data_IF_836075608555
#
_entry.id   IF_836075608555
#
_cell.length_a   1.000
_cell.length_b   1.000
_cell.length_c   1.000
_cell.angle_alpha   90.00
_cell.angle_beta   90.00
_cell.angle_gamma   90.00
#
_symmetry.space_group_name_H-M   'P 1'
#
loop_
_entity.id
_entity.type
_entity.pdbx_description
1 polymer ?
#
# COMPACT_ATOMS: atom_id res chain seq x y z
N UNK A 1 13.84 7.45 1.72
CA UNK A 1 14.59 6.91 0.16
C UNK A 1 14.31 5.37 -0.11
N UNK A 2 14.37 4.44 0.72
CA UNK A 2 13.67 3.29 0.17
C UNK A 2 12.99 2.82 -0.78
N UNK A 3 11.66 3.37 -0.50
CA UNK A 3 10.53 3.45 -1.31
C UNK A 3 11.10 4.68 -2.66
N UNK A 4 11.88 5.62 -2.36
CA UNK A 4 11.93 6.45 -3.49
C UNK A 4 12.58 5.70 -4.55
N UNK A 5 13.79 4.75 -4.13
CA UNK A 5 14.31 3.79 -5.11
C UNK A 5 12.98 2.93 -5.97
N UNK A 6 12.12 2.66 -5.35
CA UNK A 6 10.95 2.15 -6.04
C UNK A 6 10.23 2.43 -7.09
N UNK A 7 10.28 3.52 -6.72
CA UNK A 7 9.48 4.99 -7.47
C UNK A 7 10.62 5.07 -8.94
N UNK A 8 11.79 5.12 -8.58
CA UNK A 8 12.61 5.53 -9.59
C UNK A 8 12.50 4.67 -10.33
N UNK A 9 12.74 2.68 -9.93
CA UNK A 9 12.94 1.70 -10.81
C UNK A 9 11.79 1.55 -11.49
N UNK A 10 10.58 2.07 -11.12
CA UNK A 10 9.00 2.15 -12.05
C UNK A 10 9.14 3.01 -13.05
N UNK A 11 9.60 4.08 -13.00
CA UNK A 11 9.56 5.70 -13.69
C UNK A 11 10.68 4.67 -15.15
N UNK A 12 11.84 4.74 -14.06
CA UNK A 12 12.95 4.24 -15.19
C UNK A 12 12.80 3.64 -15.84
N UNK A 13 11.66 2.13 -15.78
CA UNK A 13 11.56 0.77 -15.91
C UNK A 13 13.01 0.14 -16.15
N UNK A 14 14.25 0.31 -15.22
CA UNK A 14 15.36 -0.30 -15.27
C UNK A 14 15.63 -1.97 -15.23
N UNK A 15 14.20 -2.40 -14.38
CA UNK A 15 13.79 -4.09 -14.56
C UNK A 15 12.75 -4.61 -15.24
N UNK A 16 12.02 -2.85 -16.29
CA UNK A 16 11.08 -3.11 -17.11
C UNK A 16 9.94 -3.20 -16.39
N UNK A 17 8.63 -2.55 -16.92
CA UNK A 17 7.67 -2.55 -15.88
C UNK A 17 7.30 -3.64 -14.98
N UNK A 18 7.12 -2.93 -13.88
CA UNK A 18 6.47 -4.13 -12.48
C UNK A 18 5.37 -4.56 -12.55
N UNK A 19 4.60 -6.11 -13.16
CA UNK A 19 4.16 -6.64 -13.88
C UNK A 19 3.57 -7.27 -13.12
N UNK A 20 4.11 -7.78 -12.36
CA UNK A 20 3.56 -8.72 -10.71
C UNK A 20 3.52 -8.24 -9.38
N UNK A 21 3.12 -7.83 -8.75
CA UNK A 21 3.24 -6.99 -7.55
C UNK A 21 2.29 -7.52 -6.07
N UNK A 22 2.99 -7.97 -5.30
CA UNK A 22 2.33 -8.21 -4.12
C UNK A 22 2.71 -8.01 -2.64
N UNK A 23 1.94 -7.30 -1.87
CA UNK A 23 2.18 -6.55 -0.80
C UNK A 23 1.13 -7.33 0.29
N UNK A 24 1.49 -7.39 1.77
CA UNK A 24 0.79 -7.82 3.24
C UNK A 24 1.42 -6.69 3.92
N UNK A 25 0.46 -6.02 4.95
CA UNK A 25 0.82 -5.20 5.90
C UNK A 25 -0.33 -5.54 6.49
N UNK A 26 -0.29 -5.62 8.18
CA UNK A 26 -0.98 -5.85 9.20
C UNK A 26 -0.43 -6.12 10.93
N UNK A 27 -0.64 -6.24 11.65
CA UNK A 27 -0.83 -6.63 13.36
C UNK A 27 -1.78 -7.42 13.57
N UNK A 28 -1.41 -8.03 14.38
CA UNK A 28 -2.38 -8.70 15.78
C UNK A 28 -3.35 -7.67 16.34
N UNK A 29 -4.20 -7.41 16.02
CA UNK A 29 -5.05 -6.82 16.77
C UNK A 29 -5.69 -7.59 18.20
N UNK A 30 -5.25 -7.23 19.56
CA UNK A 30 -5.64 -8.16 20.54
C UNK A 30 -6.63 -7.60 21.52
N UNK A 31 -7.30 -6.63 21.43
CA UNK A 31 -8.35 -5.74 22.32
C UNK A 31 -8.63 -4.58 21.48
N UNK A 32 -10.25 -4.79 22.14
CA UNK A 32 -10.77 -3.36 21.85
C UNK A 32 -10.44 -1.79 21.30
N UNK A 33 -10.56 -1.09 20.52
CA UNK A 33 -10.31 -0.27 20.03
C UNK A 33 -10.92 1.08 19.13
N UNK A 34 -10.78 2.17 18.93
CA UNK A 34 -11.07 2.70 18.32
C UNK A 34 -11.20 2.44 16.64
N UNK A 35 -9.96 1.70 16.34
CA UNK A 35 -9.94 1.21 14.73
C UNK A 35 -10.56 0.15 14.49
N UNK A 36 -11.59 -0.14 15.54
CA UNK A 36 -12.43 -1.41 14.90
C UNK A 36 -13.86 -1.01 15.47
N UNK A 37 -14.26 0.38 15.66
CA UNK A 37 -15.19 1.04 15.95
C UNK A 37 -15.59 1.71 14.38
N UNK A 38 -16.63 1.08 13.61
CA UNK A 38 -16.54 1.66 12.25
C UNK A 38 -17.33 3.00 12.23
N UNK A 39 -18.03 3.81 13.39
CA UNK A 39 -18.32 5.30 13.49
C UNK A 39 -16.77 6.05 13.30
N UNK A 40 -15.95 5.72 14.20
CA UNK A 40 -14.79 6.23 14.53
C UNK A 40 -13.86 5.77 13.30
N UNK A 41 -13.32 4.91 13.04
CA UNK A 41 -12.25 4.16 12.05
C UNK A 41 -12.92 4.39 10.53
N UNK A 42 -13.97 4.49 10.15
CA UNK A 42 -14.32 3.94 8.83
C UNK A 42 -14.58 3.03 8.23
N UNK A 43 -13.39 1.93 8.99
CA UNK A 43 -13.76 0.94 8.43
C UNK A 43 -12.41 -0.42 9.24
N UNK A 44 -11.97 -1.18 9.08
CA UNK A 44 -11.39 -1.94 9.22
C UNK A 44 -9.81 -2.35 9.28
N UNK A 45 -9.01 -3.39 8.95
CA UNK A 45 -8.09 -3.32 8.86
C UNK A 45 -7.42 -2.83 7.20
N UNK A 46 -8.40 -2.59 6.54
CA UNK A 46 -7.99 -1.94 4.96
C UNK A 46 -7.77 -0.38 5.28
N UNK A 47 -8.41 0.46 5.86
CA UNK A 47 -8.30 1.47 6.20
C UNK A 47 -7.14 2.37 7.11
N UNK A 48 -7.17 1.49 7.97
CA UNK A 48 -5.82 1.41 8.79
C UNK A 48 -4.17 0.70 8.49
N UNK A 49 -4.15 -0.49 7.66
CA UNK A 49 -2.90 -1.09 7.28
C UNK A 49 -2.87 -1.53 5.94
N UNK A 50 -4.58 -1.52 5.25
CA UNK A 50 -4.25 -2.24 3.79
C UNK A 50 -4.09 -0.44 2.87
N UNK A 51 -3.91 0.62 3.75
CA UNK A 51 -4.00 1.58 2.65
C UNK A 51 -2.07 2.20 2.20
N UNK A 52 -1.49 1.30 3.15
CA UNK A 52 -0.10 1.36 3.14
C UNK A 52 0.04 0.52 1.60
N UNK A 53 -0.33 -0.66 1.67
CA UNK A 53 -0.17 -1.36 0.49
C UNK A 53 -0.70 -1.06 -0.71
N UNK A 54 -2.38 -0.33 -0.87
CA UNK A 54 -2.49 -0.02 -1.87
C UNK A 54 -1.54 1.48 -2.44
N UNK A 55 -0.96 2.20 -1.63
CA UNK A 55 -0.06 3.10 -2.03
C UNK A 55 1.19 2.39 -2.77
N UNK A 56 1.43 2.06 -2.08
CA UNK A 56 2.95 0.79 -2.77
C UNK A 56 2.21 0.22 -3.79
N UNK A 57 1.91 -0.33 -4.16
CA UNK A 57 1.39 -0.99 -5.62
C UNK A 57 1.26 0.36 -6.82
N UNK A 58 0.23 1.35 -6.19
CA UNK A 58 0.46 2.63 -7.14
C UNK A 58 1.92 3.32 -7.34
N UNK A 59 2.47 2.90 -6.46
CA UNK A 59 3.66 3.68 -6.63
C UNK A 59 4.99 2.54 -6.97
N UNK A 60 4.46 0.69 -7.51
CA UNK A 60 5.32 -0.27 -8.04
C UNK A 60 4.92 -0.05 -9.53
N UNK A 61 3.84 0.04 -9.50
CA UNK A 61 2.74 0.32 -11.20
C UNK A 61 3.21 1.56 -11.75
N UNK A 62 3.89 2.79 -11.19
CA UNK A 62 3.43 3.68 -11.76
C UNK A 62 2.31 4.33 -12.37
N UNK A 63 0.98 4.04 -12.39
CA UNK A 63 0.03 3.74 -12.48
C UNK A 63 -0.64 3.57 -11.17
N UNK A 64 -2.51 3.97 -11.92
CA UNK A 64 -3.86 4.01 -10.82
C UNK A 64 -4.58 2.53 -11.27
N UNK A 65 -4.98 1.78 -10.09
CA UNK A 65 -5.31 0.97 -10.99
C UNK A 65 -7.06 0.51 -11.86
N UNK A 66 -7.49 0.13 -12.69
CA UNK A 66 -8.49 0.62 -13.45
C UNK A 66 -9.51 -0.53 -12.79
N UNK A 67 -9.42 -1.70 -11.90
CA UNK A 67 -10.29 -2.46 -11.09
C UNK A 67 -9.93 -3.29 -9.76
N UNK A 68 -10.39 -3.68 -9.55
CA UNK A 68 -10.31 -4.43 -7.74
C UNK A 68 -11.36 -5.12 -7.93
N UNK A 69 -10.94 -6.49 -7.50
CA UNK A 69 -11.98 -7.72 -6.82
C UNK A 69 -11.28 -7.79 -5.33
N UNK A 70 -12.06 -8.26 -4.49
CA UNK A 70 -11.55 -8.38 -3.04
C UNK A 70 -12.29 -9.55 -2.26
N UNK A 71 -12.03 -10.40 -1.24
CA UNK A 71 -12.43 -10.74 -0.56
C UNK A 71 -12.15 -11.04 0.70
N UNK A 72 -13.29 -11.07 1.64
CA UNK A 72 -13.30 -10.98 3.43
C UNK A 72 -12.48 -12.28 3.71
N UNK A 73 -11.30 -12.57 4.64
CA UNK A 73 -11.47 -13.60 4.92
C UNK A 73 -11.50 -13.80 6.25
N UNK A 74 -12.04 -15.46 6.80
CA UNK A 74 -12.93 -15.91 7.78
C UNK A 74 -12.14 -14.97 9.16
N UNK A 75 -12.91 -14.41 10.07
CA UNK A 75 -12.43 -13.70 11.33
C UNK A 75 -12.06 -14.85 11.97
N UNK A 76 -11.01 -14.66 12.87
CA UNK A 76 -10.42 -15.56 13.94
C UNK A 76 -11.12 -15.33 15.18
N UNK A 77 -10.95 -14.13 15.33
CA UNK A 77 -11.59 -13.11 16.37
C UNK A 77 -13.29 -12.20 16.33
N UNK A 78 -14.29 -13.23 16.38
CA UNK A 78 -15.71 -12.37 15.63
C UNK A 78 -16.13 -11.71 16.34
N UNK A 79 -15.64 -12.31 18.29
CA UNK A 79 -16.68 -11.50 19.00
C UNK A 79 -16.11 -9.72 18.87
N UNK A 80 -14.40 -9.27 18.62
CA UNK A 80 -13.71 -8.72 18.78
C UNK A 80 -14.35 -7.65 17.84
N UNK A 81 -14.61 -8.55 16.35
CA UNK A 81 -14.82 -7.69 14.84
C UNK A 81 -16.08 -7.38 14.49
N UNK A 82 -16.94 -7.07 15.33
CA UNK A 82 -18.07 -7.38 15.22
C UNK A 82 -18.92 -6.04 13.77
N UNK A 83 -17.88 -4.72 13.42
CA UNK A 83 -18.67 -4.03 12.68
C UNK A 83 -17.80 -3.73 11.35
N UNK A 84 -16.27 -4.49 11.84
CA UNK A 84 -15.73 -4.21 10.80
C UNK A 84 -14.91 -5.54 10.22
N UNK A 85 -14.11 -5.69 8.95
CA UNK A 85 -13.54 -6.59 8.90
C UNK A 85 -11.94 -6.50 9.47
N UNK A 86 -11.89 -8.18 10.01
CA UNK A 86 -10.64 -8.47 10.70
C UNK A 86 -9.13 -8.39 9.51
N UNK A 87 -9.53 -9.56 8.17
CA UNK A 87 -8.53 -9.34 7.28
C UNK A 87 -9.30 -9.50 5.85
N UNK A 88 -8.73 -9.23 5.01
CA UNK A 88 -9.26 -9.13 3.75
C UNK A 88 -7.70 -9.44 2.47
N UNK A 89 -8.14 -9.90 1.68
CA UNK A 89 -7.37 -10.27 0.24
C UNK A 89 -7.94 -9.30 -0.68
N UNK A 90 -7.03 -8.67 -1.55
CA UNK A 90 -7.88 -7.78 -3.12
C UNK A 90 -6.71 -8.18 -4.24
N UNK A 91 -7.17 -7.87 -5.44
CA UNK A 91 -6.38 -7.78 -6.04
C UNK A 91 -6.75 -6.33 -7.12
N UNK A 92 -5.70 -5.72 -7.58
CA UNK A 92 -5.79 -4.71 -8.04
C UNK A 92 -4.74 -5.18 -9.66
N UNK A 93 -6.24 -4.50 -10.65
CA UNK A 93 -5.94 -4.47 -12.07
C UNK A 93 -5.23 -3.21 -12.67
N UNK A 94 -4.52 -2.86 -13.28
CA UNK A 94 -3.75 -1.87 -14.46
C UNK A 94 -3.69 -2.03 -15.64
N UNK A 95 -4.11 -1.03 -16.50
CA UNK A 95 -4.22 -0.53 -17.55
C UNK A 95 -3.20 -1.13 -18.68
N UNK A 96 -2.00 -1.38 -17.83
CA UNK A 96 -0.70 -1.66 -18.73
C UNK A 96 -0.58 -3.45 -19.18
N UNK A 97 -1.26 -4.12 -17.95
CA UNK A 97 -1.65 -5.66 -17.81
C UNK A 97 -1.33 -5.97 -16.11
N UNK A 98 -0.29 -5.13 -15.61
CA UNK A 98 0.02 -5.12 -14.22
C UNK A 98 -1.18 -5.76 -13.26
N UNK A 99 -0.45 -6.61 -12.28
CA UNK A 99 -1.48 -6.66 -11.02
C UNK A 99 -0.78 -6.79 -9.96
N UNK A 100 -1.40 -6.45 -8.91
CA UNK A 100 -1.23 -6.48 -7.86
C UNK A 100 -1.85 -7.26 -6.80
N UNK A 101 -1.77 -8.38 -5.91
CA UNK A 101 -1.96 -9.12 -4.84
C UNK A 101 -2.07 -8.85 -3.11
N UNK A 102 -2.97 -8.42 -2.97
CA UNK A 102 -2.63 -7.51 -1.69
C UNK A 102 -3.10 -8.28 -0.80
N UNK A 103 -2.73 -8.42 0.31
CA UNK A 103 -3.17 -8.59 2.01
C UNK A 103 -3.36 -7.58 3.00
N UNK A 104 -4.28 -7.60 4.02
CA UNK A 104 -4.32 -6.48 5.15
C UNK A 104 -5.29 -6.88 6.22
N UNK A 105 -4.52 -7.29 7.50
CA UNK A 105 -5.45 -7.54 8.16
C UNK A 105 -4.86 -7.34 9.53
N UNK A 106 -5.75 -7.78 10.42
CA UNK A 106 -5.07 -7.53 12.11
C UNK A 106 -5.07 -9.04 12.85
N UNK A 107 -4.95 -10.03 11.68
CA UNK A 107 -4.66 -11.23 12.77
C UNK A 107 -3.40 -11.78 12.35
N UNK A 108 -2.32 -11.05 11.78
CA UNK A 108 -1.17 -11.33 11.73
C UNK A 108 -0.23 -10.09 11.41
N UNK A 109 1.14 -10.26 12.05
CA UNK A 109 1.94 -9.15 11.86
C UNK A 109 2.73 -9.57 10.66
N UNK A 110 2.70 -8.73 9.28
CA UNK A 110 2.95 -8.71 8.01
C UNK A 110 3.49 -7.41 7.94
N UNK A 111 4.64 -7.06 6.90
CA UNK A 111 4.69 -5.81 6.35
C UNK A 111 5.72 -6.44 5.26
N UNK A 112 5.51 -6.73 4.75
CA UNK A 112 5.97 -6.90 3.13
C UNK A 112 5.50 -6.51 1.53
N UNK A 113 6.75 -6.09 0.79
CA UNK A 113 6.37 -5.80 -0.23
C UNK A 113 7.22 -6.09 -1.50
N UNK A 114 6.79 -6.66 -2.65
CA UNK A 114 7.49 -7.38 -3.84
C UNK A 114 6.93 -7.08 -5.02
N UNK A 115 7.84 -6.31 -6.00
CA UNK A 115 7.55 -6.34 -7.37
C UNK A 115 8.26 -6.43 -8.08
N UNK A 116 8.08 -7.33 -9.30
CA UNK A 116 8.94 -8.02 -10.36
C UNK A 116 8.57 -7.19 -11.71
N UNK A 117 9.42 -7.32 -12.35
CA UNK A 117 9.83 -6.85 -14.23
C UNK A 117 10.64 -8.32 -14.51
N UNK A 118 10.44 -8.03 -15.94
CA UNK A 118 11.32 -8.67 -16.55
C UNK A 118 12.70 -8.89 -16.27
N UNK A 119 13.50 -7.65 -16.18
CA UNK A 119 14.61 -7.99 -15.89
C UNK A 119 15.41 -7.56 -14.57
N UNK A 120 14.50 -7.42 -13.48
CA UNK A 120 14.37 -7.73 -11.92
C UNK A 120 13.52 -7.41 -10.75
N UNK A 121 13.65 -7.52 -9.54
CA UNK A 121 12.48 -7.02 -8.72
C UNK A 121 13.50 -6.44 -7.33
N UNK A 122 12.41 -5.69 -7.29
CA UNK A 122 12.36 -4.83 -5.62
C UNK A 122 11.99 -5.90 -4.86
N UNK A 123 12.34 -5.71 -3.41
CA UNK A 123 11.82 -6.87 -1.86
C UNK A 123 11.66 -5.71 -0.88
N UNK A 124 10.49 -5.40 -0.12
CA UNK A 124 10.46 -5.26 0.89
C UNK A 124 9.75 -6.66 2.16
N UNK A 125 11.06 -6.43 3.19
CA UNK A 125 10.25 -7.23 3.94
C UNK A 125 10.01 -6.80 5.06
N UNK A 126 10.05 -7.59 5.88
CA UNK A 126 9.80 -6.87 7.57
C UNK A 126 10.69 -5.75 8.12
N UNK A 127 11.05 -5.23 8.40
CA UNK A 127 9.62 -4.13 8.45
C UNK A 127 9.82 -3.27 6.89
N UNK A 128 8.87 -3.33 6.36
CA UNK A 128 8.47 -2.48 4.64
C UNK A 128 8.00 -1.57 5.06
N UNK A 129 6.93 -1.46 6.00
CA UNK A 129 6.11 -0.04 6.50
C UNK A 129 6.15 0.39 7.75
N UNK A 130 7.75 1.12 7.71
CA UNK A 130 8.26 1.38 9.35
C UNK A 130 8.96 3.21 8.73
N UNK A 131 8.88 3.57 10.23
CA UNK A 131 9.81 4.81 10.30
C UNK A 131 11.71 4.17 10.48
N UNK A 132 11.98 3.26 10.97
CA UNK A 132 13.55 2.44 11.01
C UNK A 132 13.32 1.21 10.82
N UNK A 133 14.44 0.74 10.25
CA UNK A 133 15.24 -0.49 10.37
C UNK A 133 14.66 -1.13 9.22
N UNK A 134 14.32 -0.20 7.85
CA UNK A 134 13.68 -1.06 6.52
C UNK A 134 14.77 -2.26 6.16
N UNK A 135 13.77 -3.23 5.69
CA UNK A 135 14.67 -4.45 4.90
C UNK A 135 13.94 -4.32 3.75
N UNK A 136 14.97 -3.63 2.98
CA UNK A 136 14.20 -3.62 1.23
C UNK A 136 16.16 -4.08 0.46
N UNK A 137 15.86 -4.72 -0.61
CA UNK A 137 16.60 -5.11 -1.47
C UNK A 137 16.07 -5.03 -2.89
N UNK A 138 17.08 -5.41 -4.16
CA UNK A 138 16.82 -5.26 -5.27
C UNK A 138 17.72 -6.22 -5.79
N UNK A 139 17.21 -7.15 -6.68
CA UNK A 139 17.97 -8.24 -7.76
C UNK A 139 19.46 -7.53 -7.79
N UNK A 140 19.64 -6.70 -8.62
CA UNK A 140 21.06 -5.59 -9.16
C UNK A 140 21.95 -5.30 -8.06
N UNK A 141 21.27 -4.96 -6.43
CA UNK A 141 22.06 -4.48 -5.76
C UNK A 141 22.34 -5.04 -4.41
N UNK A 142 21.22 -6.38 -4.40
CA UNK A 142 21.18 -6.98 -2.94
C UNK A 142 20.42 -6.02 -2.19
N UNK A 143 20.68 -5.79 -0.71
CA UNK A 143 20.07 -4.97 0.36
C UNK A 143 20.91 -3.74 0.30
N UNK A 144 19.33 -2.81 0.44
CA UNK A 144 19.76 -1.79 0.27
C UNK A 144 20.40 -0.73 1.63
N UNK A 145 20.94 0.24 1.30
CA UNK A 145 21.40 0.61 3.10
C UNK A 145 21.75 2.17 2.40
N UNK A 146 20.72 3.09 3.53
CA UNK A 146 20.66 4.63 2.61
C UNK A 146 21.41 5.38 4.12
N UNK A 147 21.35 4.82 5.35
CA UNK A 147 21.81 5.02 6.45
C UNK A 147 20.57 5.41 7.35
N UNK A 148 20.91 6.09 8.33
CA UNK A 148 20.11 6.63 9.32
C UNK A 148 19.74 8.32 8.46
N UNK A 149 17.76 7.97 9.03
CA UNK A 149 17.82 9.00 8.72
C UNK A 149 15.97 9.51 9.45
N UNK A 150 15.44 10.65 9.61
CA UNK A 150 14.13 11.04 10.32
C UNK A 150 13.57 11.01 9.03
N UNK A 151 12.40 10.27 8.86
CA UNK A 151 11.16 10.40 7.94
C UNK A 151 10.89 11.53 7.84
N UNK A 152 10.17 11.98 9.17
CA UNK A 152 9.25 12.57 9.21
C UNK A 152 9.54 14.48 9.01
N UNK A 153 11.06 14.20 9.78
CA UNK A 153 11.97 15.26 8.81
C UNK A 153 12.32 15.70 7.95
N UNK A 154 12.49 14.83 7.32
CA UNK A 154 12.46 14.78 5.72
C UNK A 154 11.33 15.38 5.34
N UNK A 155 10.41 14.47 5.45
CA UNK A 155 8.55 15.10 4.46
C UNK A 155 8.57 16.70 4.73
N UNK A 156 8.92 17.27 5.95
CA UNK A 156 8.70 18.79 6.39
C UNK A 156 9.32 19.48 5.73
N UNK A 157 10.94 18.92 5.62
CA UNK A 157 11.59 19.76 5.02
C UNK A 157 11.72 20.08 3.73
N UNK A 158 10.80 18.55 2.56
CA UNK A 158 10.24 18.60 1.67
C UNK A 158 9.07 19.37 1.02
N UNK A 159 7.97 19.35 2.22
CA UNK A 159 7.13 20.47 1.60
C UNK A 159 7.32 22.06 2.13
N UNK A 160 8.12 22.36 2.64
CA UNK A 160 8.92 23.61 3.37
C UNK A 160 9.41 23.96 2.05
N UNK A 161 10.32 23.23 1.52
CA UNK A 161 11.04 23.65 0.16
C UNK A 161 9.67 23.86 -1.22
N UNK A 162 9.17 22.91 -1.08
CA UNK A 162 8.35 22.84 -2.63
C UNK A 162 7.12 24.57 -1.97
N UNK A 163 7.07 24.87 -1.05
CA UNK A 163 6.23 26.02 -1.05
C UNK A 163 7.10 27.25 -1.68
N UNK A 164 8.00 27.05 -0.33
CA UNK A 164 9.59 28.06 -0.83
C UNK A 164 10.13 28.50 -2.06
N UNK A 165 9.87 27.38 -2.96
CA UNK A 165 10.53 27.13 -4.40
C UNK A 165 9.15 26.84 -5.53
N UNK A 166 8.19 27.10 -5.09
CA UNK A 166 6.98 27.40 -5.79
C UNK A 166 6.86 25.84 -6.89
N UNK A 167 6.96 25.01 -5.92
CA UNK A 167 7.14 23.36 -6.58
C UNK A 167 5.66 22.23 -6.75
N UNK A 168 5.25 21.62 -7.25
CA UNK A 168 4.39 20.49 -6.71
C UNK A 168 5.00 19.76 -5.86
N UNK A 169 3.70 19.35 -4.71
CA UNK A 169 4.35 18.54 -3.27
C UNK A 169 4.16 16.97 -3.97
N UNK A 170 5.41 16.90 -3.44
CA UNK A 170 5.64 15.26 -4.13
C UNK A 170 5.00 14.21 -3.28
N UNK A 171 4.15 14.49 -2.22
CA UNK A 171 2.97 13.91 -1.66
C UNK A 171 1.94 14.82 -1.28
N UNK A 172 0.52 14.95 -2.42
CA UNK A 172 -0.19 15.93 -2.20
C UNK A 172 -1.91 15.25 -2.15
N UNK A 173 -3.28 15.90 -2.06
CA UNK A 173 -4.53 15.61 -1.76
C UNK A 173 -4.73 14.65 -2.69
N UNK A 174 -4.66 14.57 -3.97
CA UNK A 174 -4.68 14.19 -5.16
C UNK A 174 -4.34 12.33 -5.24
N UNK A 175 -3.52 12.41 -4.17
CA UNK A 175 -2.76 10.88 -3.89
C UNK A 175 -3.41 10.04 -2.75
N UNK A 176 -3.81 10.92 -1.68
CA UNK A 176 -5.09 10.37 -1.10
C UNK A 176 -6.41 10.37 -1.40
N UNK A 177 -6.89 11.26 -2.15
CA UNK A 177 -7.97 10.73 -3.12
C UNK A 177 -8.39 10.09 -3.57
N UNK A 178 -6.94 9.34 -4.26
CA UNK A 178 -6.94 8.38 -5.17
C UNK A 178 -7.01 6.97 -4.25
N UNK A 179 -6.13 6.67 -3.57
CA UNK A 179 -6.00 5.91 -2.18
C UNK A 179 -7.73 5.51 -1.59
N UNK A 180 -8.23 6.78 -1.41
CA UNK A 180 -9.84 6.19 -1.05
C UNK A 180 -10.71 5.56 -2.51
N UNK A 181 -10.44 6.21 -3.76
CA UNK A 181 -11.40 5.77 -4.49
C UNK A 181 -10.95 4.09 -4.59
N UNK A 182 -10.00 3.74 -4.12
CA UNK A 182 -9.40 2.20 -4.18
C UNK A 182 -10.08 1.40 -3.21
N UNK A 183 -10.18 2.87 -1.84
CA UNK A 183 -10.69 1.63 -0.64
C UNK A 183 -12.26 1.68 -0.58
N UNK A 184 -13.04 2.46 -1.78
CA UNK A 184 -14.34 2.24 -1.48
C UNK A 184 -14.67 1.32 -2.89
N UNK A 185 -13.95 0.76 -3.66
CA UNK A 185 -13.68 0.07 -4.93
C UNK A 185 -13.52 -1.47 -4.29
N UNK A 186 -13.13 -1.40 -3.44
CA UNK A 186 -12.85 -3.13 -2.41
C UNK A 186 -14.10 -3.23 -1.67
N UNK A 187 -14.42 -2.02 -0.87
CA UNK A 187 -15.75 -2.44 0.04
C UNK A 187 -16.56 -2.47 -1.03
N UNK A 188 -17.41 -1.86 -1.76
CA UNK A 188 -18.14 -2.17 -3.15
C UNK A 188 -18.15 -3.99 -3.33
N UNK A 189 -16.79 -4.09 -3.81
CA UNK A 189 -16.15 -5.66 -4.34
C UNK A 189 -16.67 -6.05 -3.17
N UNK A 190 -16.53 -6.59 -1.49
CA UNK A 190 -16.93 -7.35 -0.78
C UNK A 190 -18.12 -7.41 -0.48
N UNK A 191 -18.90 -6.42 -0.86
CA UNK A 191 -20.36 -6.23 -0.79
C UNK A 191 -21.07 -6.94 -1.81
N UNK A 192 -20.56 -6.53 -2.91
CA UNK A 192 -20.84 -7.54 -4.46
C UNK A 192 -20.99 -9.12 -4.69
N UNK A 193 -19.52 -9.12 -4.31
CA UNK A 193 -18.59 -9.97 -4.44
C UNK A 193 -18.24 -10.00 -6.34
N UNK A 194 -18.10 -8.97 -6.44
CA UNK A 194 -17.71 -9.25 -8.09
C UNK A 194 -16.74 -8.03 -8.37
N UNK A 195 -16.08 -7.84 -9.38
CA UNK A 195 -14.90 -7.31 -9.66
C UNK A 195 -15.71 -5.46 -9.71
N UNK A 196 -14.80 -4.74 -9.48
CA UNK A 196 -15.51 -3.21 -8.96
C UNK A 196 -14.50 -2.54 -10.59
N UNK A 197 -14.83 -1.52 -11.50
CA UNK A 197 -14.51 -0.64 -12.59
C UNK A 197 -13.74 0.32 -11.00
N UNK A 198 -12.66 1.10 -11.08
CA UNK A 198 -12.44 2.51 -10.55
C UNK A 198 -12.36 3.59 -11.64
N UNK A 199 -12.88 4.92 -10.89
CA UNK A 199 -13.20 5.65 -11.71
C UNK A 199 -12.36 6.64 -10.94
N UNK A 200 -11.22 7.56 -11.43
CA UNK A 200 -10.94 8.30 -10.61
C UNK A 200 -11.51 10.17 -11.88
N UNK A 201 -12.06 10.69 -10.64
CA UNK A 201 -13.23 11.77 -11.69
C UNK A 201 -12.13 13.04 -10.78
#
# INVERSE_FOLDING_TARGET
PYHQELVRLAKTQEFGPFMKIKTANGYTLRRKSWRIEKKLAGGGALTDMGIYSIHACCMAADANPISVIAKELPKTQPELFTEVEQALEFRLEFANGAVADVWSGYDANRAELYAEGAKGWFKGERPTFSYRNLNISTSAKGKLDFGIFRQQQRHMDGVAAAFRDNQPLSCNGELGRRDMVIIDGVYESLKTGKKVELKYA
#
